data_IF_438800372772
#
_entry.id   IF_438800372772
#
_cell.length_a   1.000
_cell.length_b   1.000
_cell.length_c   1.000
_cell.angle_alpha   90.00
_cell.angle_beta   90.00
_cell.angle_gamma   90.00
#
_symmetry.space_group_name_H-M   'P 1'
#
loop_
_entity.id
_entity.type
_entity.pdbx_description
1 polymer ?
#
# COMPACT_ATOMS: atom_id res chain seq x y z
N UNK A 1 16.46 -39.25 1.61
CA UNK A 1 15.74 -38.71 0.41
C UNK A 1 16.09 -37.18 0.69
N UNK A 2 16.42 -36.38 -0.24
CA UNK A 2 17.22 -34.72 0.11
C UNK A 2 16.09 -33.91 0.06
N UNK A 3 15.96 -32.96 0.50
CA UNK A 3 14.45 -32.07 0.37
C UNK A 3 14.45 -31.20 -0.93
N UNK A 4 15.02 -31.73 -1.49
CA UNK A 4 15.35 -30.89 -2.76
C UNK A 4 14.20 -32.09 -4.31
N UNK A 5 13.59 -32.97 -3.65
CA UNK A 5 12.83 -33.73 -4.85
C UNK A 5 11.17 -33.73 -4.04
N UNK A 6 11.01 -33.33 -3.17
CA UNK A 6 10.07 -32.78 -2.58
C UNK A 6 8.97 -31.34 -2.98
N UNK A 7 10.56 -30.45 -3.39
CA UNK A 7 10.05 -29.19 -3.79
C UNK A 7 9.84 -29.26 -5.77
N UNK A 8 10.61 -29.56 -6.35
CA UNK A 8 10.65 -29.96 -7.48
C UNK A 8 10.58 -31.46 -7.97
N UNK A 9 9.09 -32.32 -7.81
CA UNK A 9 8.98 -33.70 -8.53
C UNK A 9 8.72 -33.59 -9.59
N UNK A 10 9.20 -33.08 -10.55
CA UNK A 10 8.92 -33.28 -11.78
C UNK A 10 10.16 -32.96 -12.65
N UNK A 11 10.81 -32.43 -12.35
CA UNK A 11 12.34 -32.00 -12.85
C UNK A 11 13.40 -32.60 -13.18
N UNK A 12 14.03 -32.84 -13.49
CA UNK A 12 15.45 -33.39 -14.22
C UNK A 12 16.25 -32.87 -13.36
N UNK A 13 17.65 -33.49 -12.54
CA UNK A 13 18.60 -33.39 -11.75
C UNK A 13 19.35 -32.03 -12.15
N UNK A 14 19.88 -31.81 -13.16
CA UNK A 14 20.32 -30.05 -13.87
C UNK A 14 19.23 -29.33 -13.48
N UNK A 15 17.84 -28.95 -13.81
CA UNK A 15 16.59 -28.29 -14.00
C UNK A 15 16.51 -28.09 -12.37
N UNK A 16 16.45 -29.45 -11.36
CA UNK A 16 16.38 -29.17 -10.33
C UNK A 16 17.27 -28.03 -9.69
N UNK A 17 18.25 -28.56 -9.86
CA UNK A 17 19.55 -27.74 -9.63
C UNK A 17 19.78 -26.50 -9.80
N UNK A 18 19.48 -25.97 -11.34
CA UNK A 18 19.36 -24.48 -11.51
C UNK A 18 18.32 -23.86 -10.72
N UNK A 19 16.83 -24.41 -10.43
CA UNK A 19 16.13 -23.90 -9.60
C UNK A 19 16.57 -23.22 -8.16
N UNK A 20 17.45 -24.29 -8.10
CA UNK A 20 18.03 -24.22 -6.18
C UNK A 20 18.81 -23.45 -6.01
N UNK A 21 19.59 -22.63 -6.76
CA UNK A 21 20.96 -21.60 -7.68
C UNK A 21 20.02 -20.74 -7.56
N UNK A 22 18.88 -20.70 -8.10
CA UNK A 22 17.72 -19.16 -8.16
C UNK A 22 17.37 -18.77 -6.56
N UNK A 23 17.24 -20.01 -5.93
CA UNK A 23 16.13 -20.03 -4.70
C UNK A 23 17.25 -19.26 -3.88
N UNK A 24 18.50 -19.99 -3.61
CA UNK A 24 19.70 -19.21 -3.25
C UNK A 24 19.88 -17.97 -3.37
N UNK A 25 20.00 -17.59 -4.31
CA UNK A 25 20.39 -15.92 -4.93
C UNK A 25 19.78 -15.38 -4.87
N UNK A 26 17.65 -15.62 -4.47
CA UNK A 26 16.68 -15.14 -4.38
C UNK A 26 16.65 -15.01 -2.33
N UNK A 27 16.82 -16.16 -2.04
CA UNK A 27 17.39 -16.31 -0.16
C UNK A 27 18.50 -15.46 -0.09
N UNK A 28 19.83 -14.99 -0.38
CA UNK A 28 20.47 -14.34 -0.36
C UNK A 28 20.19 -12.38 -0.47
N UNK A 29 19.16 -12.17 -1.41
CA UNK A 29 18.39 -10.79 -1.61
C UNK A 29 17.45 -10.98 -0.55
N UNK A 30 17.12 -11.87 0.15
CA UNK A 30 15.65 -11.81 0.69
C UNK A 30 16.26 -11.68 2.35
N UNK A 31 17.92 -12.32 2.42
CA UNK A 31 18.00 -11.65 3.95
C UNK A 31 18.25 -10.24 4.27
N UNK A 32 18.35 -9.59 3.13
CA UNK A 32 18.84 -8.00 3.08
C UNK A 32 17.15 -6.99 3.04
N UNK A 33 16.60 -7.34 2.38
CA UNK A 33 14.85 -6.64 1.96
C UNK A 33 14.42 -6.52 3.50
N UNK A 34 14.18 -7.68 4.10
CA UNK A 34 13.01 -7.55 5.45
C UNK A 34 13.68 -6.23 6.41
N UNK A 35 15.06 -5.87 6.64
CA UNK A 35 15.60 -4.40 7.02
C UNK A 35 15.04 -3.16 6.40
N UNK A 36 15.46 -3.28 4.92
CA UNK A 36 15.09 -2.67 3.89
C UNK A 36 13.37 -2.19 3.84
N UNK A 37 12.99 -2.67 3.81
CA UNK A 37 11.14 -2.76 4.15
C UNK A 37 10.72 -2.09 5.40
N UNK A 38 11.51 -2.40 6.62
CA UNK A 38 11.41 -1.92 8.30
C UNK A 38 11.41 -0.40 7.80
N UNK A 39 13.22 -0.30 7.52
CA UNK A 39 13.50 1.10 7.19
C UNK A 39 12.61 2.44 6.31
N UNK A 40 12.10 0.93 5.25
CA UNK A 40 10.89 2.24 4.20
C UNK A 40 9.96 2.13 4.61
N UNK A 41 9.52 1.61 5.79
CA UNK A 41 8.12 1.63 6.47
C UNK A 41 8.22 2.88 7.55
N UNK A 42 9.17 2.76 8.38
CA UNK A 42 9.97 4.31 9.34
C UNK A 42 9.67 5.21 8.71
N UNK A 43 10.30 5.48 7.10
CA UNK A 43 10.09 6.92 7.03
C UNK A 43 8.37 7.17 6.47
N UNK A 44 8.35 6.20 5.58
CA UNK A 44 6.62 5.77 5.34
C UNK A 44 5.76 6.35 6.22
N UNK A 45 5.87 5.96 7.55
CA UNK A 45 5.19 6.39 8.52
C UNK A 45 4.93 7.74 8.89
N UNK A 46 6.36 8.52 8.84
CA UNK A 46 6.26 10.03 8.94
C UNK A 46 6.08 10.49 8.04
N UNK A 47 6.18 10.57 6.91
CA UNK A 47 6.14 11.06 5.47
C UNK A 47 4.45 11.35 5.58
N UNK A 48 3.54 9.82 5.36
CA UNK A 48 1.82 9.76 5.37
C UNK A 48 1.48 10.94 6.82
N UNK A 49 2.47 10.65 7.97
CA UNK A 49 1.88 11.42 8.98
C UNK A 49 1.72 12.65 8.75
N UNK A 50 2.70 13.17 8.16
CA UNK A 50 3.17 14.64 7.78
C UNK A 50 1.48 15.11 6.47
N UNK A 51 1.84 13.91 5.55
CA UNK A 51 1.18 14.29 4.93
C UNK A 51 -0.23 14.40 4.97
N UNK A 52 -1.15 13.34 5.96
CA UNK A 52 -2.09 13.73 6.52
C UNK A 52 -2.59 14.93 7.23
N UNK A 53 -1.74 15.43 7.53
CA UNK A 53 -1.42 17.11 8.75
C UNK A 53 -1.90 17.66 7.34
N UNK A 54 -1.46 17.99 6.50
CA UNK A 54 -1.17 19.22 5.51
C UNK A 54 -3.04 19.06 4.90
N UNK A 55 -3.18 17.86 4.37
CA UNK A 55 -3.87 17.70 3.55
C UNK A 55 -5.75 17.25 4.24
N UNK A 56 -5.53 17.41 5.56
CA UNK A 56 -6.57 17.66 6.08
C UNK A 56 -7.08 18.88 6.67
N UNK A 57 -6.15 19.93 6.31
CA UNK A 57 -6.47 21.54 6.98
C UNK A 57 -7.42 21.49 5.59
N UNK A 58 -8.13 22.55 6.54
CA UNK A 58 -9.66 23.28 6.12
C UNK A 58 -9.06 24.12 4.36
N UNK A 59 -8.34 24.59 4.61
CA UNK A 59 -8.00 25.17 3.28
C UNK A 59 -7.66 23.83 1.85
N UNK A 60 -7.51 22.59 1.98
CA UNK A 60 -7.16 21.44 1.22
C UNK A 60 -8.37 20.50 1.23
N UNK A 61 -9.12 21.03 2.05
CA UNK A 61 -10.34 19.88 1.57
C UNK A 61 -11.58 21.09 0.85
N UNK A 62 -11.05 20.86 -0.38
CA UNK A 62 -11.89 21.80 -1.65
C UNK A 62 -12.31 21.15 -2.58
N UNK A 63 -12.04 19.96 -3.04
CA UNK A 63 -12.23 18.88 -3.64
C UNK A 63 -12.59 17.09 -3.35
N UNK A 64 -13.38 16.29 -3.77
CA UNK A 64 -13.51 14.85 -3.69
C UNK A 64 -12.04 14.37 -3.77
N UNK A 65 -11.08 14.59 -4.56
CA UNK A 65 -9.65 14.01 -4.90
C UNK A 65 -9.11 14.68 -3.55
N UNK A 66 -8.98 16.19 -3.34
CA UNK A 66 -8.64 15.95 -1.96
C UNK A 66 -9.16 15.16 -0.93
N UNK A 67 -10.28 14.57 -0.50
CA UNK A 67 -10.68 13.62 0.19
C UNK A 67 -10.13 12.09 -0.45
N UNK A 68 -10.72 12.12 -1.55
CA UNK A 68 -9.43 10.66 -1.98
C UNK A 68 -7.96 10.68 -1.83
N UNK A 69 -7.20 11.56 -1.43
CA UNK A 69 -5.71 11.61 -1.12
C UNK A 69 -5.49 11.68 0.10
N UNK A 70 -6.64 11.47 0.91
CA UNK A 70 -6.82 11.46 2.43
C UNK A 70 -6.99 9.95 2.88
N UNK A 71 -7.77 9.74 2.12
CA UNK A 71 -7.89 8.37 2.31
C UNK A 71 -6.96 6.96 1.91
N UNK A 72 -6.17 7.67 0.72
CA UNK A 72 -5.10 6.89 0.32
C UNK A 72 -3.67 7.29 1.42
N UNK A 73 -3.80 8.29 1.74
CA UNK A 73 -2.58 8.85 2.98
C UNK A 73 -2.91 7.38 4.13
N UNK A 74 -4.42 7.39 4.51
CA UNK A 74 -4.81 6.80 5.71
C UNK A 74 -4.32 5.54 5.25
N UNK A 75 -4.80 4.96 4.79
CA UNK A 75 -4.80 3.40 4.18
C UNK A 75 -2.80 3.03 3.70
N UNK A 76 -2.67 4.08 2.96
CA UNK A 76 -1.04 3.84 3.20
C UNK A 76 -0.20 3.65 4.83
N UNK A 77 -0.63 4.68 5.60
CA UNK A 77 -0.62 4.70 6.62
C UNK A 77 -0.44 3.49 7.54
N UNK A 78 -1.55 3.03 7.31
CA UNK A 78 -2.13 1.56 7.96
C UNK A 78 -1.50 0.67 7.83
N UNK A 79 -0.82 0.54 6.60
CA UNK A 79 -0.03 -0.75 5.64
C UNK A 79 1.38 -0.21 6.27
N UNK A 80 2.06 1.09 6.71
CA UNK A 80 3.30 1.11 7.12
C UNK A 80 3.29 0.52 9.07
N UNK A 81 2.25 1.18 9.44
CA UNK A 81 1.89 0.68 11.12
C UNK A 81 2.12 -1.33 11.20
N UNK A 82 1.55 -1.82 10.35
CA UNK A 82 1.09 -3.19 9.92
C UNK A 82 2.14 -3.61 9.95
N UNK A 83 3.26 -3.19 8.97
CA UNK A 83 4.82 -3.98 8.91
C UNK A 83 5.47 -3.46 9.58
N UNK A 84 5.03 -2.41 10.38
CA UNK A 84 6.10 -2.56 12.27
C UNK A 84 5.82 -2.85 12.68
N UNK A 85 4.62 -3.28 13.43
CA UNK A 85 3.76 -3.98 14.36
C UNK A 85 4.69 -5.83 14.96
N UNK A 86 4.90 -6.14 13.91
CA UNK A 86 5.57 -7.65 14.06
C UNK A 86 6.79 -7.59 14.71
N UNK A 87 7.48 -5.99 14.18
CA UNK A 87 8.98 -6.01 14.63
C UNK A 87 9.27 -5.46 16.08
N UNK A 88 8.10 -4.98 16.46
CA UNK A 88 8.30 -4.66 18.33
C UNK A 88 8.11 -5.91 19.01
N UNK A 89 9.44 -5.99 19.70
CA UNK A 89 9.48 -7.60 20.51
C UNK A 89 9.54 -8.80 19.31
N UNK A 90 10.15 -9.07 18.22
CA UNK A 90 11.02 -9.88 17.78
C UNK A 90 11.59 -10.75 18.40
N UNK A 91 11.41 -11.73 18.89
CA UNK A 91 12.34 -13.06 19.44
C UNK A 91 13.29 -13.54 19.02
N UNK A 92 14.58 -13.60 18.99
CA UNK A 92 15.72 -14.14 17.90
C UNK A 92 15.74 -15.44 18.13
N UNK A 93 15.21 -15.86 16.49
CA UNK A 93 15.18 -16.75 16.03
C UNK A 93 16.38 -17.78 16.59
N UNK A 94 16.41 -18.82 17.91
CA UNK A 94 18.10 -19.80 18.22
C UNK A 94 18.74 -18.74 19.48
N UNK A 95 18.09 -17.81 19.67
CA UNK A 95 17.95 -17.22 20.89
C UNK A 95 17.53 -17.52 22.45
N UNK A 96 17.44 -17.12 23.62
CA UNK A 96 16.82 -17.06 24.69
C UNK A 96 15.80 -16.48 25.03
N UNK A 97 14.60 -16.21 23.56
CA UNK A 97 13.69 -15.53 23.55
C UNK A 97 12.89 -16.40 23.57
N UNK A 98 11.40 -15.92 24.46
CA UNK A 98 10.35 -17.22 24.50
C UNK A 98 9.31 -16.78 22.65
N UNK A 99 8.83 -18.14 22.36
CA UNK A 99 8.10 -17.79 21.58
C UNK A 99 6.55 -16.92 21.98
N UNK A 100 6.55 -16.42 20.66
CA UNK A 100 5.74 -15.79 20.80
C UNK A 100 4.35 -16.16 21.33
N UNK A 101 3.27 -15.47 21.75
CA UNK A 101 1.53 -15.84 22.64
C UNK A 101 0.69 -15.97 22.01
N UNK A 102 0.16 -16.97 21.97
CA UNK A 102 -1.11 -17.26 21.19
C UNK A 102 -1.92 -15.29 20.73
N UNK A 103 -1.72 -14.95 21.71
CA UNK A 103 -2.54 -13.55 21.06
C UNK A 103 -1.53 -12.85 20.28
N UNK A 104 -0.30 -12.64 20.53
CA UNK A 104 0.40 -12.39 19.83
C UNK A 104 0.62 -12.75 18.26
N UNK A 105 0.59 -14.19 17.65
CA UNK A 105 0.06 -14.87 16.48
C UNK A 105 -1.03 -14.33 15.79
N UNK A 106 -2.06 -14.20 16.88
CA UNK A 106 -3.50 -13.35 16.63
C UNK A 106 -3.61 -12.15 15.81
N UNK A 107 -2.71 -11.12 16.71
CA UNK A 107 -2.24 -9.80 16.59
C UNK A 107 -1.74 -9.72 15.40
N UNK A 108 -0.25 -10.58 14.71
CA UNK A 108 0.11 -10.52 13.09
C UNK A 108 -0.43 -11.35 12.61
N UNK A 109 -1.24 -11.98 12.52
CA UNK A 109 -2.56 -12.14 11.51
C UNK A 109 -3.27 -11.28 11.00
N UNK A 110 -4.07 -10.32 12.19
CA UNK A 110 -4.84 -9.28 12.02
C UNK A 110 -4.01 -8.20 11.51
N UNK A 111 -2.86 -7.85 11.65
CA UNK A 111 -1.77 -6.87 11.27
C UNK A 111 -1.60 -7.30 9.41
N UNK A 112 -1.14 -8.46 9.37
CA UNK A 112 -1.04 -9.12 7.73
C UNK A 112 -2.53 -8.58 7.17
N UNK A 113 -3.88 -8.60 7.59
CA UNK A 113 -4.87 -8.73 6.84
C UNK A 113 -5.61 -7.14 6.66
N UNK A 114 -4.88 -6.59 7.67
CA UNK A 114 -5.02 -4.85 7.86
C UNK A 114 -4.50 -4.53 6.68
N UNK A 115 -2.90 -4.66 6.58
CA UNK A 115 -1.76 -4.65 5.28
C UNK A 115 -2.24 -5.03 4.15
N UNK A 116 -3.50 -5.97 4.06
CA UNK A 116 -3.50 -6.31 2.58
C UNK A 116 -4.68 -5.69 2.21
N UNK A 117 -5.96 -5.01 3.20
CA UNK A 117 -7.30 -4.51 2.74
C UNK A 117 -6.93 -3.63 2.50
N UNK A 118 -5.69 -2.59 2.91
CA UNK A 118 -5.42 -1.29 2.97
C UNK A 118 -4.60 -0.90 1.92
N UNK A 119 -3.70 -2.13 1.07
CA UNK A 119 -2.60 -2.33 -0.15
C UNK A 119 -3.77 -2.26 -1.15
N UNK A 120 -5.02 -2.66 -0.94
CA UNK A 120 -5.74 -3.03 -2.07
C UNK A 120 -7.11 -1.96 -2.51
N UNK A 121 -7.31 -1.26 -0.77
CA UNK A 121 -8.21 -0.05 -0.71
C UNK A 121 -7.09 1.24 -1.37
N UNK A 122 -5.77 1.72 -0.89
CA UNK A 122 -4.85 2.65 -1.91
C UNK A 122 -5.22 2.75 -3.29
N UNK A 123 -5.02 1.34 -3.69
CA UNK A 123 -4.73 0.94 -5.35
C UNK A 123 -6.43 1.35 -5.92
N UNK A 124 -7.78 0.86 -5.19
CA UNK A 124 -8.70 1.23 -5.96
C UNK A 124 -9.03 2.94 -5.83
N UNK A 125 -8.63 3.27 -4.69
CA UNK A 125 -8.60 4.71 -4.87
C UNK A 125 -7.66 5.76 -5.43
N UNK A 126 -6.57 5.12 -5.97
CA UNK A 126 -5.85 5.37 -6.88
C UNK A 126 -6.68 5.42 -8.49
N UNK A 127 -7.29 4.62 -8.74
CA UNK A 127 -8.27 4.87 -9.76
C UNK A 127 -9.09 5.07 -9.73
N UNK A 128 -10.11 5.73 -8.51
CA UNK A 128 -10.76 6.31 -8.51
C UNK A 128 -10.59 7.70 -8.29
N UNK A 129 -9.33 7.99 -8.27
CA UNK A 129 -9.28 9.24 -8.29
C UNK A 129 -8.47 9.62 -9.73
N UNK A 130 -7.90 8.71 -10.46
CA UNK A 130 -8.00 9.38 -11.93
C UNK A 130 -9.19 9.52 -12.52
N UNK A 131 -10.07 8.28 -12.35
CA UNK A 131 -11.32 8.67 -12.99
C UNK A 131 -12.08 10.25 -12.47
N UNK A 132 -12.21 10.31 -11.46
CA UNK A 132 -12.57 11.63 -10.77
C UNK A 132 -12.33 12.81 -11.67
N UNK A 133 -10.67 12.68 -11.57
CA UNK A 133 -9.95 13.99 -12.35
C UNK A 133 -10.54 13.67 -13.57
N UNK A 134 -10.53 12.79 -14.37
CA UNK A 134 -10.71 12.43 -15.89
C UNK A 134 -12.10 13.48 -15.95
N UNK A 135 -13.11 12.75 -15.35
CA UNK A 135 -14.56 13.33 -15.71
C UNK A 135 -14.99 14.85 -15.01
N UNK A 136 -13.64 15.33 -14.43
CA UNK A 136 -14.12 16.88 -13.58
C UNK A 136 -13.58 17.59 -14.55
N UNK A 137 -12.08 17.24 -15.18
CA UNK A 137 -11.68 18.00 -16.22
C UNK A 137 -11.95 18.04 -17.34
N UNK A 138 -12.68 16.96 -18.20
CA UNK A 138 -13.36 16.80 -19.24
C UNK A 138 -14.82 17.66 -19.23
N UNK A 139 -15.56 17.78 -17.94
CA UNK A 139 -16.68 18.11 -17.92
C UNK A 139 -16.37 20.14 -17.84
N UNK A 140 -15.39 20.38 -16.78
CA UNK A 140 -15.00 21.50 -16.66
C UNK A 140 -14.66 22.42 -18.32
N UNK A 141 -14.19 21.51 -19.20
CA UNK A 141 -13.32 21.97 -20.81
C UNK A 141 -14.89 22.07 -21.24
N UNK A 142 -15.75 21.13 -21.19
CA UNK A 142 -17.20 21.09 -21.79
C UNK A 142 -18.33 22.26 -21.46
N UNK A 143 -17.90 22.73 -20.36
CA UNK A 143 -18.56 23.79 -19.17
C UNK A 143 -19.65 23.00 -19.08
N UNK A 144 -20.00 21.85 -18.25
CA UNK A 144 -20.77 20.93 -18.28
C UNK A 144 -20.55 20.91 -16.91
N UNK A 145 -21.65 21.37 -15.51
CA UNK A 145 -22.08 20.83 -14.19
C UNK A 145 -21.53 19.08 -14.00
N UNK A 146 -20.95 18.97 -12.66
CA UNK A 146 -21.03 17.53 -12.57
C UNK A 146 -20.49 17.36 -11.31
N UNK A 147 -21.28 16.56 -10.47
CA UNK A 147 -21.60 16.33 -8.89
C UNK A 147 -20.12 15.66 -8.25
N UNK A 148 -19.08 15.01 -9.11
CA UNK A 148 -17.94 14.21 -8.85
C UNK A 148 -17.07 15.08 -8.24
N UNK A 149 -17.19 15.93 -8.37
CA UNK A 149 -16.36 17.05 -7.67
C UNK A 149 -16.71 17.21 -6.28
N UNK A 150 -17.73 17.08 -5.90
CA UNK A 150 -18.05 17.19 -4.16
C UNK A 150 -17.64 16.44 -3.32
N UNK A 151 -17.23 16.89 -1.80
CA UNK A 151 -16.48 16.12 -0.90
C UNK A 151 -17.39 14.86 -0.34
N UNK A 152 -18.60 14.77 -0.28
CA UNK A 152 -19.16 13.87 0.11
C UNK A 152 -19.02 12.77 -0.79
N UNK A 153 -19.07 13.16 -2.23
CA UNK A 153 -18.93 11.79 -3.11
C UNK A 153 -17.09 11.07 -2.60
N UNK A 154 -16.42 11.87 -2.61
CA UNK A 154 -14.67 11.55 -2.25
C UNK A 154 -15.16 10.56 -0.47
N UNK A 155 -16.12 11.02 0.08
CA UNK A 155 -15.80 10.16 1.01
C UNK A 155 -16.39 9.05 1.24
N UNK A 156 -17.86 8.92 0.04
CA UNK A 156 -18.48 7.70 0.01
C UNK A 156 -17.18 6.59 -1.09
N UNK A 157 -16.80 7.23 -2.03
CA UNK A 157 -15.55 6.54 -2.24
C UNK A 157 -14.74 5.71 -1.71
N UNK A 158 -14.26 6.68 -0.58
CA UNK A 158 -13.30 6.24 0.50
C UNK A 158 -14.12 4.83 1.47
N UNK A 159 -15.68 5.12 1.72
CA UNK A 159 -15.99 4.31 2.64
C UNK A 159 -16.47 3.17 2.16
N UNK A 160 -16.54 3.00 0.76
CA UNK A 160 -17.46 2.03 -0.39
C UNK A 160 -15.82 1.07 -0.51
N UNK A 161 -14.78 1.60 -1.13
CA UNK A 161 -13.26 0.94 -1.45
C UNK A 161 -13.19 0.15 0.04
N UNK A 162 -13.25 0.59 1.12
CA UNK A 162 -12.41 0.16 2.31
C UNK A 162 -13.62 -0.95 2.69
N UNK A 163 -14.52 -0.81 2.93
CA UNK A 163 -15.86 -1.85 2.82
C UNK A 163 -15.76 -3.54 2.19
N UNK A 164 -15.86 -2.86 0.66
CA UNK A 164 -15.26 -4.20 -0.38
C UNK A 164 -13.84 -4.68 0.15
N UNK A 165 -12.84 -4.31 0.34
CA UNK A 165 -11.36 -4.67 0.61
C UNK A 165 -11.52 -5.31 2.00
N UNK A 166 -11.70 -5.06 2.69
CA UNK A 166 -12.41 -5.92 4.19
C UNK A 166 -12.86 -7.33 3.91
N UNK A 167 -14.25 -7.06 3.16
CA UNK A 167 -14.40 -8.13 2.92
C UNK A 167 -13.68 -9.49 2.20
N UNK A 168 -13.13 -8.73 0.94
CA UNK A 168 -11.91 -9.75 0.79
C UNK A 168 -10.56 -10.34 1.49
N UNK A 169 -10.26 -9.14 2.69
CA UNK A 169 -9.49 -9.55 3.20
C UNK A 169 -9.93 -10.56 4.54
N UNK A 170 -10.88 -10.77 4.86
CA UNK A 170 -12.24 -11.23 5.32
C UNK A 170 -11.85 -12.65 4.84
N UNK A 171 -12.27 -12.15 3.68
CA UNK A 171 -12.00 -14.15 2.89
C UNK A 171 -10.27 -14.97 2.77
N UNK A 172 -9.76 -14.31 2.67
CA UNK A 172 -7.91 -14.55 2.40
C UNK A 172 -7.82 -15.12 4.20
N UNK A 173 -8.25 -14.44 5.20
CA UNK A 173 -7.43 -14.52 6.53
C UNK A 173 -8.71 -15.94 6.49
N UNK A 174 -9.82 -16.20 6.26
CA UNK A 174 -10.15 -17.83 6.28
C UNK A 174 -9.24 -18.40 5.79
N UNK A 175 -8.38 -18.34 5.35
CA UNK A 175 -7.38 -19.13 4.35
C UNK A 175 -6.52 -20.32 5.79
N UNK A 176 -6.43 -19.19 6.45
CA UNK A 176 -5.19 -19.93 7.41
C UNK A 176 -5.82 -20.23 8.90
N UNK A 177 -5.41 -20.97 9.42
CA UNK A 177 -5.70 -21.24 10.69
C UNK A 177 -4.35 -21.91 11.91
N UNK A 178 -4.93 -20.68 13.00
CA UNK A 178 -3.70 -20.75 14.28
C UNK A 178 -3.97 -22.22 14.73
N UNK A 179 -2.34 -23.04 15.02
CA UNK A 179 -2.35 -24.29 15.55
C UNK A 179 -1.30 -24.25 16.40
N UNK A 180 -1.01 -25.22 17.44
CA UNK A 180 -0.28 -25.44 18.08
C UNK A 180 0.56 -26.21 17.25
N UNK A 181 1.82 -25.59 17.38
CA UNK A 181 3.79 -26.72 16.80
C UNK A 181 4.07 -27.69 17.46
N UNK A 182 4.37 -26.89 18.71
CA UNK A 182 5.33 -27.60 19.84
C UNK A 182 5.15 -27.20 21.01
N UNK A 183 5.90 -27.87 22.48
CA UNK A 183 6.01 -27.05 23.32
C UNK A 183 7.93 -26.66 23.45
N UNK A 184 7.85 -25.27 23.19
CA UNK A 184 9.63 -24.55 23.61
C UNK A 184 10.32 -24.72 24.68
N UNK A 185 11.14 -25.20 24.94
CA UNK A 185 11.95 -25.65 25.84
C UNK A 185 13.24 -24.65 25.60
N UNK A 186 13.42 -23.66 26.67
CA UNK A 186 14.87 -22.99 26.47
C UNK A 186 16.07 -24.08 26.74
N UNK A 187 16.58 -23.24 25.56
CA UNK A 187 18.42 -24.01 25.32
C UNK A 187 18.89 -23.66 27.01
N UNK A 188 19.84 -24.45 27.58
CA UNK A 188 20.76 -24.75 28.55
C UNK A 188 21.48 -23.39 29.32
N UNK A 189 22.14 -22.83 28.17
CA UNK A 189 22.24 -21.12 27.94
C UNK A 189 22.12 -19.76 28.40
N UNK A 190 20.69 -20.09 28.51
CA UNK A 190 19.75 -19.39 28.58
C UNK A 190 18.88 -19.15 30.14
N UNK A 191 19.69 -19.70 30.96
CA UNK A 191 18.97 -19.16 33.00
C UNK A 191 17.97 -19.49 33.28
N UNK A 192 16.95 -20.14 32.47
CA UNK A 192 15.65 -20.09 32.51
C UNK A 192 15.91 -22.06 33.42
N UNK A 193 14.67 -21.75 34.32
CA UNK A 193 14.82 -23.37 35.39
C UNK A 193 14.08 -24.59 34.47
N UNK A 194 14.80 -25.43 34.90
CA UNK A 194 14.99 -26.84 33.89
C UNK A 194 13.64 -27.39 33.59
N UNK A 195 12.18 -26.61 34.19
CA UNK A 195 10.68 -27.17 34.13
C UNK A 195 10.68 -26.02 33.72
N UNK A 196 10.96 -24.89 32.96
CA UNK A 196 10.03 -24.23 32.02
C UNK A 196 9.88 -24.27 30.68
N UNK A 197 8.86 -23.91 30.32
CA UNK A 197 8.13 -24.74 28.97
C UNK A 197 6.75 -23.33 28.54
N UNK A 198 7.04 -23.12 27.41
CA UNK A 198 6.04 -22.56 26.37
C UNK A 198 5.72 -23.18 25.84
N UNK A 199 4.00 -22.90 24.99
CA UNK A 199 3.79 -23.74 23.69
C UNK A 199 4.10 -22.41 22.47
N UNK A 200 4.42 -23.12 21.58
CA UNK A 200 4.61 -22.21 20.24
C UNK A 200 3.62 -22.48 19.57
N UNK A 201 3.06 -21.45 19.34
CA UNK A 201 1.38 -21.62 18.02
C UNK A 201 2.65 -20.97 16.66
N UNK A 202 1.63 -20.84 15.65
CA UNK A 202 1.93 -20.35 14.33
C UNK A 202 0.54 -20.43 13.41
N UNK A 203 0.79 -20.65 11.78
CA UNK A 203 -0.44 -20.77 11.68
C UNK A 203 -0.33 -21.79 10.48
N UNK A 204 -0.81 -22.36 9.70
CA UNK A 204 -1.12 -22.92 8.19
C UNK A 204 -2.27 -22.68 8.06
N UNK A 205 -1.92 -22.72 6.46
CA UNK A 205 -3.15 -23.43 5.50
C UNK A 205 -3.91 -24.66 5.84
N UNK A 206 -5.03 -23.46 5.94
CA UNK A 206 -6.22 -25.38 6.22
C UNK A 206 -5.84 -26.16 5.00
N UNK A 207 -6.47 -27.20 5.60
CA UNK A 207 -6.57 -28.59 4.60
C UNK A 207 -7.21 -28.59 3.29
N UNK A 208 -8.84 -27.71 3.07
CA UNK A 208 -9.69 -27.59 2.35
C UNK A 208 -9.13 -26.89 1.16
N UNK A 209 -7.80 -26.27 1.52
CA UNK A 209 -7.25 -25.40 -0.01
C UNK A 209 -6.30 -25.92 -0.59
N UNK A 210 -5.72 -27.18 0.10
CA UNK A 210 -4.97 -28.81 -1.13
C UNK A 210 -5.74 -29.58 -1.42
N UNK A 211 -7.08 -29.81 -1.04
CA UNK A 211 -8.25 -30.65 -1.82
C UNK A 211 -8.70 -30.18 -3.09
N UNK A 212 -8.66 -31.16 -4.13
CA UNK A 212 -9.42 -31.36 -5.12
C UNK A 212 -8.34 -30.69 -6.15
N UNK A 213 -6.92 -30.90 -6.12
CA UNK A 213 -5.81 -30.24 -7.01
C UNK A 213 -6.12 -28.46 -6.70
N UNK A 214 -6.12 -28.70 -5.61
CA UNK A 214 -5.55 -27.35 -5.22
C UNK A 214 -6.49 -26.28 -5.80
N UNK A 215 -7.81 -26.37 -6.33
CA UNK A 215 -8.52 -25.83 -6.93
C UNK A 215 -9.28 -24.22 -6.25
N UNK A 216 -9.52 -24.02 -4.71
CA UNK A 216 -9.70 -23.16 -4.09
C UNK A 216 -8.43 -22.33 -3.82
N UNK A 217 -6.82 -22.77 -3.59
CA UNK A 217 -6.53 -22.14 -3.73
C UNK A 217 -5.32 -21.28 -5.01
N UNK A 218 -5.99 -22.25 -6.09
CA UNK A 218 -5.90 -21.54 -7.31
C UNK A 218 -6.72 -20.56 -7.43
N UNK A 219 -8.13 -20.66 -7.60
CA UNK A 219 -9.17 -20.24 -7.53
C UNK A 219 -8.91 -18.34 -6.64
N UNK A 220 -8.72 -18.39 -5.45
CA UNK A 220 -7.60 -17.52 -4.77
C UNK A 220 -7.03 -16.53 -5.41
N UNK A 221 -5.60 -17.40 -5.98
CA UNK A 221 -4.51 -16.20 -6.47
C UNK A 221 -4.90 -15.86 -7.61
N UNK A 222 -5.79 -16.50 -8.51
CA UNK A 222 -6.60 -15.71 -9.47
C UNK A 222 -7.40 -14.76 -9.65
N UNK A 223 -8.17 -14.90 -8.46
CA UNK A 223 -9.50 -13.50 -7.97
C UNK A 223 -8.02 -12.46 -7.85
N UNK A 224 -7.23 -12.90 -6.84
CA UNK A 224 -6.59 -11.79 -5.89
C UNK A 224 -5.41 -10.85 -7.19
N UNK A 225 -5.41 -12.03 -8.00
CA UNK A 225 -3.66 -11.36 -9.43
C UNK A 225 -4.61 -10.85 -10.31
N UNK A 226 -6.21 -10.98 -10.40
CA UNK A 226 -6.72 -10.05 -11.69
C UNK A 226 -7.74 -9.17 -11.23
N UNK A 227 -8.69 -9.66 -10.28
CA UNK A 227 -9.61 -8.64 -10.00
C UNK A 227 -8.66 -7.52 -8.51
N UNK A 228 -7.34 -7.72 -7.73
CA UNK A 228 -6.74 -6.66 -7.35
C UNK A 228 -5.54 -6.50 -7.71
N UNK A 229 -4.97 -6.93 -8.83
CA UNK A 229 -3.98 -6.24 -9.20
C UNK A 229 -3.99 -5.63 -11.07
N UNK A 230 -4.73 -6.64 -11.19
CA UNK A 230 -4.38 -6.32 -13.06
C UNK A 230 -5.40 -5.44 -14.05
N UNK A 231 -6.45 -5.75 -13.07
CA UNK A 231 -7.91 -4.57 -13.65
C UNK A 231 -7.36 -3.57 -12.99
N UNK A 232 -7.05 -2.51 -12.02
CA UNK A 232 -6.44 -1.59 -11.65
C UNK A 232 -5.45 -1.17 -12.55
N UNK A 233 -4.41 -1.94 -12.93
CA UNK A 233 -3.28 -1.49 -13.63
C UNK A 233 -3.82 -1.23 -15.19
N UNK A 234 -4.72 -1.73 -15.61
CA UNK A 234 -5.30 -1.79 -16.82
C UNK A 234 -6.22 -0.51 -17.22
N UNK A 235 -7.00 -0.64 -16.12
CA UNK A 235 -8.06 0.89 -15.90
C UNK A 235 -7.21 2.16 -15.65
N UNK A 236 -5.65 1.92 -15.15
CA UNK A 236 -5.05 3.51 -14.76
C UNK A 236 -4.31 3.38 -16.03
N UNK A 237 -3.63 2.43 -16.90
CA UNK A 237 -3.18 3.01 -18.33
C UNK A 237 -4.54 3.70 -19.01
N UNK A 238 -5.55 2.98 -18.97
CA UNK A 238 -6.43 3.30 -19.60
C UNK A 238 -7.08 5.24 -19.66
N UNK A 239 -7.61 5.65 -18.10
CA UNK A 239 -7.28 6.60 -17.35
C UNK A 239 -6.18 7.68 -17.61
N UNK A 240 -5.09 7.23 -17.36
CA UNK A 240 -4.24 7.95 -17.66
C UNK A 240 -3.37 8.15 -18.90
N UNK A 241 -3.81 7.55 -19.91
CA UNK A 241 -3.74 7.96 -21.56
C UNK A 241 -4.96 9.07 -21.86
N UNK A 242 -6.33 8.66 -21.35
CA UNK A 242 -7.47 9.68 -20.95
C UNK A 242 -7.10 11.52 -20.70
N UNK A 243 -6.36 11.31 -19.38
CA UNK A 243 -6.10 12.22 -18.36
C UNK A 243 -5.09 12.78 -19.04
N UNK A 244 -4.32 12.54 -20.00
CA UNK A 244 -3.11 13.02 -20.80
C UNK A 244 -3.51 14.13 -21.84
N UNK A 245 -4.89 13.32 -22.70
CA UNK A 245 -5.18 13.98 -23.69
C UNK A 245 -5.97 14.89 -23.46
N UNK A 246 -6.83 14.28 -22.31
CA UNK A 246 -7.49 15.73 -21.96
C UNK A 246 -7.11 17.04 -21.40
N UNK A 247 -5.82 16.52 -20.33
CA UNK A 247 -4.61 17.89 -20.26
C UNK A 247 -4.48 18.39 -21.81
N UNK A 248 -3.89 18.10 -22.36
CA UNK A 248 -3.41 18.29 -23.64
C UNK A 248 -4.50 19.40 -23.90
N UNK A 249 -5.45 18.88 -24.69
CA UNK A 249 -6.85 19.59 -25.05
C UNK A 249 -7.12 20.86 -24.17
N UNK A 250 -7.02 20.64 -22.90
CA UNK A 250 -7.44 21.94 -22.15
C UNK A 250 -6.49 22.92 -21.99
N UNK A 251 -5.39 22.53 -22.41
CA UNK A 251 -4.14 23.43 -22.71
C UNK A 251 -3.89 24.11 -23.86
N UNK A 252 -4.57 23.16 -25.02
CA UNK A 252 -4.47 24.38 -25.85
C UNK A 252 -5.61 25.10 -26.54
N UNK A 253 -6.58 24.70 -25.90
CA UNK A 253 -7.78 25.58 -26.16
C UNK A 253 -7.81 26.60 -24.83
N UNK A 254 -6.93 26.80 -24.19
CA UNK A 254 -6.58 27.59 -23.67
C UNK A 254 -5.73 29.11 -24.49
N UNK A 255 -4.55 28.23 -25.31
CA UNK A 255 -4.00 29.20 -26.12
C UNK A 255 -4.24 29.77 -26.95
N UNK A 256 -5.70 29.51 -26.90
CA UNK A 256 -6.49 29.83 -28.42
C UNK A 256 -7.54 31.31 -27.76
N UNK A 257 -7.78 31.10 -26.23
CA UNK A 257 -8.50 31.99 -25.69
C UNK A 257 -8.17 33.21 -25.21
N UNK A 258 -6.74 33.61 -25.11
CA UNK A 258 -6.44 34.73 -24.50
C UNK A 258 -6.32 35.26 -23.13
N UNK A 259 -6.83 34.53 -21.90
CA UNK A 259 -7.21 35.06 -20.99
C UNK A 259 -7.55 33.74 -19.56
N UNK A 260 -6.83 34.55 -17.90
CA UNK A 260 -7.44 33.91 -17.17
C UNK A 260 -6.55 32.77 -16.64
N UNK A 261 -5.44 32.92 -16.25
CA UNK A 261 -4.14 32.32 -15.61
C UNK A 261 -4.27 31.75 -14.34
N UNK A 262 -4.92 32.50 -13.61
CA UNK A 262 -5.05 31.82 -11.68
C UNK A 262 -5.39 30.98 -11.00
N UNK A 263 -7.04 30.53 -11.97
CA UNK A 263 -8.02 29.72 -11.21
C UNK A 263 -7.36 28.05 -12.08
N UNK A 264 -7.64 28.11 -13.15
CA UNK A 264 -7.34 27.19 -14.40
C UNK A 264 -5.67 26.24 -13.96
N UNK A 265 -5.44 27.23 -13.95
CA UNK A 265 -3.64 26.72 -13.76
C UNK A 265 -3.71 26.15 -12.03
N UNK A 266 -4.21 25.95 -11.34
CA UNK A 266 -4.44 25.46 -10.22
C UNK A 266 -4.53 24.11 -10.62
N UNK A 267 -5.94 24.05 -11.44
CA UNK A 267 -6.57 22.52 -12.18
C UNK A 267 -5.94 21.60 -12.50
N UNK A 268 -4.84 22.40 -13.74
CA UNK A 268 -3.94 21.70 -14.07
C UNK A 268 -2.84 20.87 -13.52
N UNK A 269 -2.56 21.78 -12.63
CA UNK A 269 -1.38 20.75 -11.61
C UNK A 269 -1.53 19.61 -11.04
N UNK A 270 -3.35 20.15 -10.50
CA UNK A 270 -3.73 18.72 -9.78
C UNK A 270 -3.87 17.46 -10.76
N UNK A 271 -4.07 17.73 -12.40
CA UNK A 271 -3.93 17.12 -12.88
C UNK A 271 -2.54 16.11 -13.40
N UNK A 272 -1.51 17.18 -13.36
CA UNK A 272 -0.42 16.76 -13.41
C UNK A 272 0.18 15.73 -12.10
N UNK A 273 -0.41 16.32 -10.91
CA UNK A 273 -0.06 15.29 -9.70
C UNK A 273 -0.58 13.89 -10.12
N UNK A 274 -2.05 13.92 -10.28
CA UNK A 274 -2.72 12.36 -10.33
C UNK A 274 -2.38 11.76 -11.35
N UNK A 275 -1.81 12.29 -12.72
CA UNK A 275 -1.23 11.31 -13.68
C UNK A 275 0.19 11.09 -13.13
N UNK A 276 1.14 11.60 -12.44
CA UNK A 276 2.56 11.33 -11.84
C UNK A 276 1.94 10.24 -10.78
N UNK A 277 0.91 10.38 -9.90
CA UNK A 277 0.75 9.35 -8.37
C UNK A 277 0.17 8.00 -9.74
N UNK A 278 -0.49 7.88 -11.35
CA UNK A 278 -0.99 6.84 -11.80
C UNK A 278 0.22 6.01 -12.06
N UNK A 279 1.13 6.74 -13.11
CA UNK A 279 2.60 6.18 -13.37
C UNK A 279 2.98 5.68 -12.18
N UNK A 280 3.10 6.45 -10.82
CA UNK A 280 3.87 5.39 -9.89
C UNK A 280 3.42 4.10 -9.31
N UNK A 281 1.90 4.46 -9.43
CA UNK A 281 1.31 3.05 -8.98
C UNK A 281 1.30 2.19 -10.30
N UNK A 282 1.32 2.29 -11.42
CA UNK A 282 1.64 1.16 -12.26
C UNK A 282 2.78 0.93 -12.14
N UNK A 283 4.05 1.37 -12.15
CA UNK A 283 5.12 0.95 -11.91
C UNK A 283 5.02 0.29 -10.87
N UNK A 284 4.80 0.71 -9.15
CA UNK A 284 4.71 -0.22 -8.15
C UNK A 284 4.01 -1.48 -8.72
N UNK A 285 2.58 -1.25 -8.79
CA UNK A 285 1.97 -3.11 -8.71
C UNK A 285 1.55 -3.68 -10.11
N UNK A 286 2.11 -3.08 -11.13
CA UNK A 286 2.24 -4.03 -12.14
C UNK A 286 2.72 -5.52 -12.03
N UNK A 287 4.29 -5.33 -11.51
CA UNK A 287 5.04 -6.68 -11.35
C UNK A 287 4.61 -7.00 -10.80
N UNK A 288 3.54 -6.95 -9.57
CA UNK A 288 3.05 -7.48 -8.66
C UNK A 288 1.97 -8.92 -8.71
N UNK A 289 1.27 -7.74 -10.27
CA UNK A 289 0.09 -8.90 -10.37
C UNK A 289 0.16 -9.89 -11.14
N UNK A 290 1.74 -9.65 -12.21
CA UNK A 290 2.17 -10.90 -13.03
C UNK A 290 2.90 -11.79 -11.99
N UNK A 291 3.36 -11.61 -10.24
CA UNK A 291 3.66 -12.86 -9.75
C UNK A 291 3.13 -13.37 -9.69
N UNK A 292 1.39 -12.77 -8.56
CA UNK A 292 -0.19 -13.33 -8.43
C UNK A 292 -0.11 -14.44 -9.87
N UNK A 293 -0.47 -13.88 -10.93
CA UNK A 293 -0.25 -14.88 -12.09
C UNK A 293 -0.15 -16.29 -12.12
N UNK A 294 1.45 -15.80 -12.24
CA UNK A 294 2.48 -17.11 -11.94
C UNK A 294 2.38 -17.83 -11.37
N UNK A 295 2.17 -17.37 -9.88
CA UNK A 295 1.46 -18.23 -8.75
C UNK A 295 0.06 -18.90 -9.02
N UNK A 296 -0.98 -18.46 -9.89
CA UNK A 296 -1.84 -19.24 -10.50
C UNK A 296 -1.44 -20.22 -10.82
N UNK A 297 -0.77 -19.98 -12.14
CA UNK A 297 -0.59 -21.11 -13.52
C UNK A 297 0.71 -21.85 -12.48
N UNK A 298 1.36 -21.66 -11.67
CA UNK A 298 2.36 -22.41 -11.11
C UNK A 298 2.19 -23.13 -9.60
N UNK A 299 1.07 -23.17 -9.04
CA UNK A 299 0.06 -23.68 -7.79
C UNK A 299 0.79 -25.04 -7.32
N UNK A 300 0.47 -25.86 -8.80
CA UNK A 300 0.94 -27.64 -8.46
C UNK A 300 2.67 -27.92 -8.07
N UNK A 301 3.43 -26.41 -7.82
CA UNK A 301 4.98 -26.87 -7.90
C UNK A 301 5.26 -26.04 -6.79
N UNK A 302 5.76 -26.90 -5.90
CA UNK A 302 5.73 -26.35 -4.21
C UNK A 302 7.00 -25.41 -4.33
N UNK A 303 7.90 -25.78 -5.25
CA UNK A 303 9.47 -24.53 -5.14
C UNK A 303 8.84 -23.58 -5.96
N UNK A 304 8.19 -23.47 -6.68
CA UNK A 304 7.47 -22.15 -7.75
C UNK A 304 7.12 -21.23 -6.81
N UNK A 305 5.94 -22.16 -6.00
CA UNK A 305 5.42 -21.36 -5.73
C UNK A 305 5.87 -20.66 -4.24
N UNK A 306 6.89 -21.17 -3.29
CA UNK A 306 8.44 -20.44 -2.94
C UNK A 306 8.51 -19.31 -3.32
N UNK A 307 9.53 -19.62 -4.19
CA UNK A 307 10.06 -18.83 -5.10
C UNK A 307 9.50 -17.60 -5.66
N UNK A 308 7.70 -17.23 -5.78
CA UNK A 308 7.21 -16.39 -6.36
C UNK A 308 6.68 -15.98 -4.80
N UNK A 309 6.58 -16.26 -3.70
CA UNK A 309 5.84 -15.66 -2.41
C UNK A 309 7.43 -14.88 -2.41
N UNK A 310 8.12 -15.80 -2.52
CA UNK A 310 9.90 -14.89 -2.02
C UNK A 310 9.62 -13.21 -3.14
N UNK A 311 9.69 -13.48 -4.26
CA UNK A 311 9.51 -12.49 -5.13
C UNK A 311 8.51 -11.17 -4.84
N UNK A 312 6.96 -11.95 -4.65
CA UNK A 312 6.37 -10.91 -4.08
C UNK A 312 6.28 -10.39 -2.80
N UNK A 313 7.53 -10.43 -2.34
CA UNK A 313 7.97 -9.62 -0.82
C UNK A 313 9.20 -8.29 -1.11
N UNK A 314 9.32 -9.02 -2.67
CA UNK A 314 10.55 -8.00 -3.18
C UNK A 314 9.23 -6.56 -3.62
N UNK A 315 8.12 -7.20 -4.39
CA UNK A 315 7.04 -5.86 -5.51
C UNK A 315 6.48 -5.71 -4.23
N UNK A 316 6.30 -5.86 -3.02
CA UNK A 316 5.51 -5.30 -1.58
C UNK A 316 6.52 -4.10 -1.53
N UNK A 317 7.86 -4.69 -1.40
CA UNK A 317 8.57 -3.31 -1.01
C UNK A 317 8.63 -2.09 -1.73
N UNK A 318 8.57 -2.15 -3.31
CA UNK A 318 8.29 -1.33 -3.84
C UNK A 318 6.84 -0.93 -3.78
N UNK A 319 5.73 -1.16 -3.87
CA UNK A 319 4.91 -0.68 -3.07
C UNK A 319 4.82 0.03 -1.77
N UNK A 320 5.26 -0.39 -0.92
CA UNK A 320 5.64 0.76 0.50
C UNK A 320 6.63 1.75 -0.01
N UNK A 321 7.49 1.43 -0.62
CA UNK A 321 7.94 3.07 -1.27
C UNK A 321 7.47 3.53 -2.23
N UNK A 322 6.06 3.26 -2.77
CA UNK A 322 5.27 4.13 -3.74
C UNK A 322 4.33 4.98 -2.70
N UNK A 323 4.04 4.16 -1.49
CA UNK A 323 3.09 4.79 -0.72
C UNK A 323 3.79 5.74 0.18
N UNK A 324 4.84 6.11 0.49
CA UNK A 324 6.04 6.64 0.77
C UNK A 324 6.29 8.53 -0.61
N UNK A 325 6.08 8.21 -1.21
CA UNK A 325 6.06 9.51 -2.38
C UNK A 325 5.24 10.13 -2.64
N UNK A 326 4.17 9.89 -2.00
CA UNK A 326 3.32 10.72 -2.22
C UNK A 326 3.08 12.43 -1.65
N UNK A 327 3.45 12.48 -0.31
CA UNK A 327 3.65 13.82 0.21
C UNK A 327 5.07 14.64 -0.54
N UNK A 328 5.71 14.13 -1.11
CA UNK A 328 7.08 14.74 -2.04
C UNK A 328 6.03 15.16 -3.25
N UNK A 329 5.53 14.15 -3.98
CA UNK A 329 4.80 13.86 -5.22
C UNK A 329 3.81 15.96 -4.90
N UNK A 330 2.77 15.69 -4.03
CA UNK A 330 1.59 16.36 -3.34
C UNK A 330 2.86 17.84 -3.37
N UNK A 331 3.99 17.97 -2.35
CA UNK A 331 4.69 19.02 -1.95
C UNK A 331 5.41 19.63 -3.38
N UNK A 332 5.99 19.22 -4.23
CA UNK A 332 6.65 19.42 -5.11
C UNK A 332 5.67 19.95 -6.78
N UNK A 333 4.70 19.26 -7.02
CA UNK A 333 3.63 19.54 -7.69
C UNK A 333 2.52 20.59 -7.20
N UNK A 334 2.28 20.29 -6.23
CA UNK A 334 0.83 21.12 -5.37
C UNK A 334 1.40 22.77 -5.03
N UNK A 335 1.07 23.77 -5.13
CA UNK A 335 1.18 25.24 -4.87
C UNK A 335 0.36 25.28 -3.45
N UNK A 336 -1.11 24.86 -3.61
CA UNK A 336 -2.05 24.53 -2.72
C UNK A 336 -1.36 24.42 -1.17
N UNK A 337 -1.08 22.69 -1.46
CA UNK A 337 0.14 22.13 -0.83
C UNK A 337 0.96 22.94 0.18
N UNK A 338 2.28 23.39 -0.72
CA UNK A 338 3.22 24.53 0.24
C UNK A 338 2.57 25.22 0.97
N UNK A 339 1.13 26.17 0.25
CA UNK A 339 1.15 27.52 0.78
C UNK A 339 0.63 26.80 2.14
N UNK A 340 -0.42 26.09 2.33
CA UNK A 340 -0.58 25.41 3.54
C UNK A 340 0.35 24.90 4.35
N UNK A 341 1.62 24.66 4.02
CA UNK A 341 2.73 24.13 4.43
C UNK A 341 3.28 24.70 5.61
N UNK A 342 3.80 26.35 4.23
CA UNK A 342 4.12 27.63 4.70
C UNK A 342 3.15 28.57 6.02
N UNK A 343 1.87 28.26 5.83
CA UNK A 343 0.69 28.84 7.03
C UNK A 343 1.23 28.07 8.17
N UNK A 344 1.14 27.05 8.21
CA UNK A 344 1.26 26.01 9.35
C UNK A 344 2.91 26.37 10.07
N UNK A 345 3.57 26.55 9.21
CA UNK A 345 5.12 26.84 9.71
C UNK A 345 4.92 28.24 10.27
N UNK A 346 4.20 29.06 9.44
CA UNK A 346 4.57 30.40 9.75
C UNK A 346 3.50 31.02 10.70
N UNK A 347 2.47 30.58 11.09
CA UNK A 347 1.87 30.81 12.19
C UNK A 347 1.89 30.67 13.17
N UNK A 348 3.61 30.25 13.75
CA UNK A 348 3.80 30.56 15.04
C UNK A 348 4.44 31.77 15.48
N UNK A 349 4.61 32.88 14.12
CA UNK A 349 4.97 34.09 14.50
C UNK A 349 3.54 34.80 14.39
N UNK A 350 2.96 34.51 14.85
CA UNK A 350 1.85 35.65 15.65
C UNK A 350 2.69 37.31 15.87
N UNK A 351 3.45 38.24 15.81
CA UNK A 351 3.94 39.32 16.57
C UNK A 351 2.57 39.39 17.38
N UNK A 352 2.35 39.59 18.49
CA UNK A 352 1.45 40.20 19.16
C UNK A 352 1.69 41.72 19.10
N UNK A 353 0.62 42.22 18.26
CA UNK A 353 1.15 43.74 18.09
C UNK A 353 0.63 44.27 19.56
N UNK A 354 1.37 44.90 20.33
CA UNK A 354 0.29 45.68 21.58
C UNK A 354 -0.01 46.77 20.99
N UNK A 355 -1.39 46.97 20.81
CA UNK A 355 -2.09 48.29 20.80
C UNK A 355 -1.63 49.29 21.70
N UNK A 356 -0.75 49.67 21.85
CA UNK A 356 -0.75 51.29 22.53
C UNK A 356 -2.19 52.08 22.86
N UNK A 357 -2.74 51.96 23.96
CA UNK A 357 -3.75 52.94 24.17
C UNK A 357 -3.61 54.28 23.76
N UNK A 358 -4.10 54.93 23.19
CA UNK A 358 -4.29 56.13 23.01
C UNK A 358 -4.62 57.16 24.40
N UNK A 359 -3.57 57.27 25.24
CA UNK A 359 -3.55 58.45 26.53
C UNK A 359 -4.29 59.91 26.26
N UNK A 360 -5.42 59.93 26.62
CA UNK A 360 -6.14 61.40 26.53
C UNK A 360 -5.29 62.71 27.64
N UNK A 361 -4.72 63.06 27.00
CA UNK A 361 -4.16 64.54 27.90
C UNK A 361 -4.97 65.76 27.84
N UNK A 362 -4.75 66.24 29.01
CA UNK A 362 -5.87 66.26 30.06
C UNK A 362 -6.99 67.39 29.92
#
# INVERSE_FOLDING_TARGET
MSNHTVLFPNFTDETTQLFLNFNEIVDNLLTKFPKAEFYVAGIGAITNILHLIVITRKSMMTSSTNVILIGIGIHDLMVMLSILSPFVNRARIGGCDPPPSLIRVHLELLSYAISDSSRRTSSWLGVSLAFVRFVVLKNSRKLRPTNLGKLRIGWILVSVTSIISIIFAAAYRFRFEVVWFATWHPPPSCGFSENFTRSEYGYLQRAIFYDYHELLLKMSFLIDGILAKCVPCFILILLGFLLVKELKQAQESRKMMGSRKKESGSKNRTTKIVICMTISYLVAEFPLGIIMILQFVLAETPGFLLVLSKMQLLFNLMNTCNATIHCFICFLLSVHYRNTVKRMLCCYKKRIAVVQAFSVQP
#
